data_IF_764014579840
#
_entry.id   IF_764014579840
#
_cell.length_a   1.000
_cell.length_b   1.000
_cell.length_c   1.000
_cell.angle_alpha   90.00
_cell.angle_beta   90.00
_cell.angle_gamma   90.00
#
_symmetry.space_group_name_H-M   'P 1'
#
loop_
_entity.id
_entity.type
_entity.pdbx_description
1 polymer ?
#
# COMPACT_ATOMS: atom_id res chain seq x y z
N UNK A 1 2.59 -10.01 15.96
CA UNK A 1 2.92 -9.44 14.96
C UNK A 1 1.52 -8.98 14.15
N UNK A 2 1.24 -7.74 13.64
CA UNK A 2 0.45 -7.12 13.26
C UNK A 2 0.06 -7.65 11.61
N UNK A 3 -0.63 -8.47 11.49
CA UNK A 3 -1.09 -8.73 9.88
C UNK A 3 -1.26 -8.04 8.73
N UNK A 4 -0.63 -6.74 7.96
CA UNK A 4 -0.78 -6.17 7.20
C UNK A 4 -1.11 -6.68 6.09
N UNK A 5 -2.39 -6.29 4.92
CA UNK A 5 -2.47 -6.55 3.99
C UNK A 5 -1.92 -5.80 2.25
N UNK A 6 -1.18 -6.18 1.96
CA UNK A 6 -0.81 -5.68 0.76
C UNK A 6 -0.44 -6.17 -0.48
N UNK A 7 -0.76 -5.67 -1.87
CA UNK A 7 -0.34 -6.02 -2.93
C UNK A 7 0.82 -5.75 -3.20
N UNK A 8 1.74 -6.41 -3.80
CA UNK A 8 3.17 -6.56 -4.37
C UNK A 8 3.30 -6.40 -6.27
N UNK A 9 3.37 -4.99 -6.71
CA UNK A 9 3.92 -4.93 -8.52
C UNK A 9 5.21 -5.00 -8.48
N UNK A 10 6.03 -6.08 -9.03
CA UNK A 10 7.85 -6.51 -9.10
C UNK A 10 7.65 -5.45 -10.34
N UNK A 11 9.06 -5.16 -10.13
CA UNK A 11 9.73 -3.94 -10.64
C UNK A 11 11.32 -4.09 -10.67
N UNK A 12 12.34 -3.43 -11.15
CA UNK A 12 13.94 -3.83 -11.23
C UNK A 12 14.80 -2.54 -10.89
N UNK A 13 14.00 -1.32 -10.77
CA UNK A 13 14.45 -0.03 -10.43
C UNK A 13 13.59 0.80 -9.02
N UNK A 14 14.32 0.13 -7.89
CA UNK A 14 13.98 1.38 -7.02
C UNK A 14 12.47 0.36 -6.28
N UNK A 15 11.84 1.46 -5.13
CA UNK A 15 10.79 0.44 -4.15
C UNK A 15 9.96 2.38 -4.43
N UNK A 16 8.99 1.86 -4.31
CA UNK A 16 7.67 3.11 -3.88
C UNK A 16 6.75 2.27 -3.01
N UNK A 17 5.95 2.58 -1.75
CA UNK A 17 5.30 1.79 -1.16
C UNK A 17 4.16 3.21 -0.96
N UNK A 18 2.91 2.91 -1.44
CA UNK A 18 2.01 3.27 -1.35
C UNK A 18 0.84 3.19 -0.05
N UNK A 19 0.75 4.17 0.80
CA UNK A 19 -0.11 4.15 2.17
C UNK A 19 -1.32 5.27 2.01
N UNK A 20 -2.48 4.98 1.94
CA UNK A 20 -4.03 5.54 1.41
C UNK A 20 -4.65 6.22 3.12
N UNK A 21 -4.97 7.34 2.71
CA UNK A 21 -5.90 8.29 3.63
C UNK A 21 -6.51 7.83 4.51
N UNK A 22 -7.54 8.58 4.85
CA UNK A 22 -8.87 8.31 5.90
C UNK A 22 -9.71 8.12 5.17
N UNK A 23 -10.54 6.36 5.25
CA UNK A 23 -11.55 6.16 4.36
C UNK A 23 -11.43 5.30 3.23
N UNK A 24 -10.35 5.18 3.09
CA UNK A 24 -9.49 3.96 2.12
C UNK A 24 -9.48 2.76 2.76
N UNK A 25 -8.96 2.11 1.33
CA UNK A 25 -7.80 0.94 1.63
C UNK A 25 -6.47 1.32 0.24
N UNK A 26 -6.23 0.06 0.27
CA UNK A 26 -5.37 0.36 -0.98
C UNK A 26 -5.81 0.56 -2.33
N UNK A 27 -7.08 -0.33 -2.94
CA UNK A 27 -7.60 -0.50 -4.10
C UNK A 27 -7.65 1.49 -4.33
N UNK A 28 -7.67 2.54 -3.69
CA UNK A 28 -7.63 3.67 -4.23
C UNK A 28 -6.30 3.95 -5.35
N UNK A 29 -4.91 3.29 -5.21
CA UNK A 29 -3.84 3.39 -5.74
C UNK A 29 -4.34 2.59 -7.25
N UNK A 30 -5.18 1.46 -7.70
CA UNK A 30 -5.35 0.98 -8.84
C UNK A 30 -4.78 1.64 -9.90
N UNK A 31 -5.64 2.90 -10.68
CA UNK A 31 -5.40 4.08 -11.41
C UNK A 31 -3.75 4.19 -11.66
N UNK A 32 -2.65 4.73 -10.30
CA UNK A 32 -1.84 4.93 -10.34
C UNK A 32 -0.79 3.35 -10.82
N UNK A 33 -1.16 1.99 -10.04
CA UNK A 33 -0.53 0.78 -10.87
C UNK A 33 -0.53 0.08 -11.85
N UNK A 34 -2.07 1.05 -12.61
CA UNK A 34 -1.81 0.50 -14.26
C UNK A 34 -1.01 1.56 -14.80
N UNK A 35 -0.85 2.80 -14.72
CA UNK A 35 -0.11 4.07 -15.50
C UNK A 35 1.17 3.42 -14.69
N UNK A 36 1.74 2.49 -14.05
CA UNK A 36 3.18 2.23 -13.61
C UNK A 36 4.14 2.18 -14.96
N UNK A 37 4.19 1.48 -15.75
CA UNK A 37 4.55 1.03 -17.18
C UNK A 37 5.52 2.12 -17.47
N UNK A 38 4.67 3.44 -17.78
CA UNK A 38 5.08 4.51 -18.63
C UNK A 38 5.76 5.73 -17.56
N UNK A 39 5.30 5.37 -15.90
CA UNK A 39 6.15 6.44 -14.72
C UNK A 39 7.00 5.90 -14.17
N UNK A 40 7.27 4.55 -13.65
CA UNK A 40 7.67 4.08 -13.01
C UNK A 40 7.91 2.66 -13.12
N UNK A 41 9.50 2.22 -13.05
CA UNK A 41 9.70 0.71 -13.46
C UNK A 41 9.92 0.07 -12.42
N UNK A 42 10.05 0.81 -11.01
CA UNK A 42 10.54 0.13 -9.70
C UNK A 42 9.36 -0.80 -9.10
N UNK A 43 10.02 -1.30 -8.68
CA UNK A 43 8.54 -2.09 -7.55
C UNK A 43 7.76 -1.28 -6.46
N UNK A 44 5.99 -1.84 -6.81
CA UNK A 44 5.20 -0.57 -6.33
C UNK A 44 4.70 -1.98 -5.01
N UNK A 45 4.36 -1.58 -4.20
CA UNK A 45 3.61 -1.88 -2.56
C UNK A 45 2.51 -0.79 -2.28
N UNK A 46 1.06 -1.56 -2.85
CA UNK A 46 0.12 -1.02 -2.10
C UNK A 46 -0.59 -1.60 -0.84
N UNK A 47 -0.73 -0.93 0.32
CA UNK A 47 -1.20 -1.55 1.40
C UNK A 47 -2.52 -1.12 1.65
N UNK A 48 -2.91 -1.59 2.85
CA UNK A 48 -3.79 -1.43 3.70
C UNK A 48 -3.28 -1.08 5.35
N UNK A 49 -3.68 0.13 5.81
CA UNK A 49 -3.40 0.29 6.77
C UNK A 49 -3.52 -0.68 7.94
N UNK A 50 -3.17 -0.22 9.52
CA UNK A 50 -3.94 -1.34 10.31
C UNK A 50 -5.59 -0.32 10.72
N UNK A 51 -6.47 -1.77 10.68
CA UNK A 51 -7.70 -1.08 10.48
C UNK A 51 -8.70 -1.06 9.48
N UNK A 52 -7.88 -0.57 8.68
CA UNK A 52 -8.57 -0.61 7.14
C UNK A 52 -8.50 -2.29 6.22
N UNK A 53 -9.38 -1.75 5.24
CA UNK A 53 -9.64 -2.73 4.00
C UNK A 53 -9.48 -4.41 4.83
N UNK A 54 -8.14 -5.33 4.41
CA UNK A 54 -8.36 -6.84 5.13
C UNK A 54 -6.77 -6.45 6.10
N UNK A 55 -6.36 -5.53 6.15
CA UNK A 55 -5.31 -5.37 7.85
C UNK A 55 -5.84 -5.27 9.04
N UNK A 56 -5.29 -6.23 10.21
CA UNK A 56 -5.96 -6.63 11.39
C UNK A 56 -5.81 -4.88 12.36
N UNK A 57 -6.46 -4.38 13.00
CA UNK A 57 -6.55 -3.65 13.85
C UNK A 57 -5.65 -3.38 15.03
N UNK A 58 -4.61 -2.37 15.15
CA UNK A 58 -3.62 -2.47 16.31
C UNK A 58 -4.84 -2.11 17.54
N UNK A 59 -4.02 -2.21 19.09
CA UNK A 59 -4.34 -2.17 20.17
C UNK A 59 -4.16 -0.34 20.39
N UNK A 60 -2.98 -0.01 19.74
CA UNK A 60 -2.47 1.68 20.03
C UNK A 60 -2.13 1.65 18.49
N UNK A 61 -2.85 2.97 18.00
CA UNK A 61 -2.26 3.74 16.62
C UNK A 61 -1.39 5.07 16.87
N UNK A 62 -0.97 5.73 18.04
CA UNK A 62 -0.12 6.39 18.42
C UNK A 62 1.13 6.48 17.75
N UNK A 63 1.72 7.32 16.90
CA UNK A 63 2.99 7.17 16.06
C UNK A 63 4.54 7.37 17.66
N UNK A 64 4.84 7.18 17.71
CA UNK A 64 6.38 7.84 18.97
C UNK A 64 7.40 7.46 18.40
#
# INVERSE_FOLDING_TARGET
>A
MTQLHSEVFDGDSGLLILLHGLGATFDVWSPVVAARPESFTGRIIVMDLPGHGASEHLDDYGIK
#
